data_IF_865998675747
#
_entry.id   IF_865998675747
#
_cell.length_a   1.000
_cell.length_b   1.000
_cell.length_c   1.000
_cell.angle_alpha   90.00
_cell.angle_beta   90.00
_cell.angle_gamma   90.00
#
_symmetry.space_group_name_H-M   'P 1'
#
loop_
_entity.id
_entity.type
_entity.pdbx_description
1 polymer ?
#
# COMPACT_ATOMS: atom_id res chain seq x y z
N UNK A 1 0.82 -0.11 11.25
CA UNK A 1 1.67 -0.62 10.48
C UNK A 1 1.88 -0.08 9.41
N UNK A 2 3.35 -0.75 9.35
CA UNK A 2 3.81 0.17 7.70
C UNK A 2 3.61 -1.08 6.79
N UNK A 3 2.91 -1.04 5.49
CA UNK A 3 2.24 -1.37 4.21
C UNK A 3 3.32 -2.37 3.61
N UNK A 4 3.54 -3.56 3.25
CA UNK A 4 4.06 -4.32 2.48
C UNK A 4 4.21 -3.62 1.09
N UNK A 5 5.49 -3.16 0.74
CA UNK A 5 6.25 -2.54 -0.27
C UNK A 5 6.13 -3.97 -1.32
N UNK A 6 5.02 -4.31 -2.66
CA UNK A 6 5.12 -4.84 -3.51
C UNK A 6 5.81 -4.50 -5.03
N UNK A 7 7.00 -5.14 -4.97
CA UNK A 7 8.12 -4.76 -6.07
C UNK A 7 7.60 -5.19 -7.10
N UNK A 8 7.34 -5.01 -8.68
CA UNK A 8 6.91 -5.14 -9.41
C UNK A 8 7.75 -6.16 -10.19
N UNK A 9 7.64 -7.27 -11.31
CA UNK A 9 8.31 -8.05 -11.67
C UNK A 9 9.09 -7.09 -12.22
N UNK A 10 9.66 -5.80 -12.82
CA UNK A 10 10.97 -5.35 -13.40
C UNK A 10 11.77 -5.39 -12.57
N UNK A 11 12.06 -5.28 -11.34
CA UNK A 11 12.83 -5.29 -9.96
C UNK A 11 13.67 -6.69 -10.11
N UNK A 12 13.89 -7.83 -10.94
CA UNK A 12 14.17 -9.21 -10.38
C UNK A 12 15.67 -9.39 -10.32
N UNK A 13 16.27 -8.43 -11.28
CA UNK A 13 17.63 -8.18 -11.36
C UNK A 13 18.67 -7.71 -10.47
N UNK A 14 18.08 -6.36 -10.19
CA UNK A 14 18.07 -5.38 -8.60
C UNK A 14 18.18 -6.39 -7.52
N UNK A 15 16.86 -7.52 -7.29
CA UNK A 15 16.70 -8.14 -5.94
C UNK A 15 17.77 -9.59 -5.70
N UNK A 16 17.78 -10.00 -7.20
CA UNK A 16 19.16 -11.13 -7.74
C UNK A 16 20.43 -10.69 -7.13
N UNK A 17 20.80 -9.85 -7.59
CA UNK A 17 22.31 -8.78 -7.68
C UNK A 17 22.14 -8.34 -5.62
N UNK A 18 21.23 -8.03 -5.10
CA UNK A 18 21.09 -7.62 -3.80
C UNK A 18 21.34 -9.49 -2.98
N UNK A 19 20.37 -10.08 -3.47
CA UNK A 19 20.84 -11.57 -2.83
C UNK A 19 22.08 -12.07 -2.98
N UNK A 20 22.65 -11.80 -4.01
CA UNK A 20 24.16 -12.11 -4.09
C UNK A 20 24.92 -11.85 -3.59
N UNK A 21 25.00 -10.02 -3.32
CA UNK A 21 25.39 -9.34 -2.35
C UNK A 21 25.86 -9.67 -1.65
N UNK A 22 24.43 -9.83 -0.48
CA UNK A 22 23.77 -9.86 0.88
C UNK A 22 24.29 -11.58 0.98
N UNK A 23 24.72 -12.39 0.16
CA UNK A 23 25.17 -14.26 0.30
C UNK A 23 26.73 -14.08 0.63
N UNK A 24 27.18 -13.38 -1.07
CA UNK A 24 28.70 -13.23 -0.80
C UNK A 24 29.56 -12.29 0.12
N UNK A 25 28.56 -11.37 0.69
CA UNK A 25 29.64 -10.86 1.66
C UNK A 25 29.27 -10.94 2.90
N UNK A 26 28.23 -11.92 3.35
CA UNK A 26 27.93 -12.40 4.70
C UNK A 26 27.76 -14.18 4.91
N UNK A 27 28.75 -14.77 3.95
CA UNK A 27 28.73 -15.91 3.57
C UNK A 27 29.77 -17.03 4.70
N UNK A 28 30.65 -16.21 4.83
CA UNK A 28 31.31 -16.69 5.92
C UNK A 28 30.81 -16.31 7.53
N UNK A 29 29.78 -15.33 7.77
CA UNK A 29 29.52 -14.99 8.54
C UNK A 29 28.64 -15.85 9.16
N UNK A 30 27.49 -16.02 8.32
CA UNK A 30 26.48 -17.20 8.51
C UNK A 30 26.88 -18.55 8.42
N UNK A 31 27.74 -19.30 8.28
CA UNK A 31 28.65 -20.10 8.27
C UNK A 31 29.11 -20.27 9.64
N UNK A 32 29.26 -19.63 10.36
CA UNK A 32 30.27 -19.51 11.60
C UNK A 32 29.43 -18.56 13.25
N UNK A 33 28.12 -17.96 12.56
CA UNK A 33 27.59 -17.71 13.86
C UNK A 33 26.77 -18.81 14.75
N UNK A 34 27.35 -19.00 15.78
CA UNK A 34 26.95 -19.53 16.90
C UNK A 34 25.32 -18.86 17.21
N UNK A 35 24.39 -19.55 17.00
CA UNK A 35 22.44 -19.54 16.52
C UNK A 35 22.15 -18.64 17.36
N UNK A 36 23.09 -17.96 18.42
CA UNK A 36 21.81 -17.20 19.18
C UNK A 36 22.17 -15.50 19.03
N UNK A 37 23.43 -15.33 18.19
CA UNK A 37 23.52 -13.90 16.91
C UNK A 37 22.97 -13.70 15.67
N UNK A 38 22.85 -15.36 15.34
CA UNK A 38 22.00 -15.16 14.01
C UNK A 38 20.30 -15.15 14.74
N UNK A 39 20.05 -15.71 15.69
CA UNK A 39 18.52 -16.07 16.33
C UNK A 39 18.27 -14.51 16.50
N UNK A 40 19.10 -13.41 17.43
CA UNK A 40 18.71 -12.15 17.35
C UNK A 40 18.48 -11.59 16.66
N UNK A 41 19.53 -11.51 15.11
CA UNK A 41 18.99 -10.79 14.40
C UNK A 41 17.77 -10.99 13.62
N UNK A 42 17.51 -12.24 13.22
CA UNK A 42 16.07 -12.94 12.79
C UNK A 42 14.90 -11.88 13.43
N UNK A 43 15.11 -12.02 14.77
CA UNK A 43 14.30 -11.12 16.02
C UNK A 43 14.14 -10.32 16.10
N UNK A 44 14.99 -9.55 15.61
CA UNK A 44 15.21 -8.18 15.64
C UNK A 44 14.80 -8.06 13.90
N UNK A 45 14.56 -8.38 12.88
CA UNK A 45 14.43 -8.16 12.07
C UNK A 45 13.39 -9.44 10.88
N UNK A 46 12.33 -9.55 12.37
CA UNK A 46 11.57 -10.99 11.22
C UNK A 46 10.74 -10.52 9.56
N UNK A 47 10.83 -9.20 9.61
CA UNK A 47 10.20 -8.78 8.11
C UNK A 47 11.32 -9.22 7.04
N UNK A 48 12.43 -9.61 7.08
CA UNK A 48 13.95 -10.05 6.00
C UNK A 48 13.21 -11.18 6.16
N UNK A 49 12.98 -12.21 7.08
CA UNK A 49 12.98 -13.66 7.00
C UNK A 49 11.27 -13.55 6.17
N UNK A 50 10.90 -12.85 6.47
CA UNK A 50 9.14 -13.41 6.04
C UNK A 50 9.47 -13.02 4.39
N UNK A 51 10.49 -12.05 3.87
CA UNK A 51 10.43 -11.93 2.77
C UNK A 51 11.43 -12.61 1.78
N UNK A 52 12.47 -13.03 2.83
CA UNK A 52 13.43 -14.40 1.83
C UNK A 52 12.37 -15.53 1.83
N UNK A 53 12.03 -15.91 2.43
CA UNK A 53 10.96 -17.11 2.61
C UNK A 53 9.49 -17.23 1.95
N UNK A 54 9.35 -15.75 1.53
CA UNK A 54 8.27 -15.07 0.28
C UNK A 54 8.97 -15.58 -1.00
N UNK A 55 9.87 -14.83 -1.18
CA UNK A 55 10.75 -15.00 -2.47
C UNK A 55 11.72 -16.22 -2.35
N UNK A 56 12.09 -17.53 -1.77
CA UNK A 56 12.17 -18.50 -2.04
C UNK A 56 10.89 -19.28 -2.60
N UNK A 57 9.50 -19.01 -1.87
CA UNK A 57 8.61 -20.06 -1.98
C UNK A 57 7.79 -19.35 -3.88
N UNK A 58 8.17 -18.50 -3.85
CA UNK A 58 8.16 -17.43 -4.77
C UNK A 58 8.64 -18.37 -6.30
N UNK A 59 9.99 -18.23 -5.93
CA UNK A 59 11.14 -19.04 -7.75
C UNK A 59 10.62 -19.99 -7.21
N UNK A 60 10.51 -21.12 -6.25
CA UNK A 60 10.21 -22.63 -6.53
C UNK A 60 8.72 -22.70 -6.94
N UNK A 61 7.86 -21.79 -7.47
CA UNK A 61 6.64 -22.33 -8.01
C UNK A 61 7.16 -22.67 -9.71
N UNK A 62 6.72 -23.18 -10.41
CA UNK A 62 7.01 -23.54 -11.71
C UNK A 62 6.09 -22.56 -12.70
N UNK A 63 4.95 -22.38 -12.03
CA UNK A 63 4.19 -21.04 -12.57
C UNK A 63 4.31 -20.03 -11.71
N UNK A 64 3.99 -18.76 -12.31
CA UNK A 64 3.91 -17.55 -11.34
C UNK A 64 2.54 -17.67 -10.74
N UNK A 65 2.28 -17.15 -9.19
CA UNK A 65 1.01 -17.25 -8.69
C UNK A 65 -0.31 -17.03 -9.67
N UNK A 66 -1.06 -16.86 -9.62
CA UNK A 66 -2.75 -16.82 -10.04
C UNK A 66 -2.42 -15.06 -9.71
N UNK A 67 -3.00 -14.12 -10.82
CA UNK A 67 -3.01 -12.68 -10.10
C UNK A 67 -4.25 -12.32 -9.69
N UNK A 68 -4.36 -11.96 -8.30
CA UNK A 68 -5.71 -11.33 -7.54
C UNK A 68 -5.98 -10.58 -8.62
N UNK A 69 -7.63 -10.60 -9.14
CA UNK A 69 -8.32 -9.80 -10.13
C UNK A 69 -9.51 -8.92 -9.44
N UNK A 70 -9.74 -7.68 -9.05
CA UNK A 70 -10.68 -7.25 -8.98
C UNK A 70 -11.95 -7.70 -9.20
N UNK A 71 -13.33 -7.58 -9.14
CA UNK A 71 -14.19 -8.01 -9.95
C UNK A 71 -14.32 -7.71 -11.38
N UNK A 72 -14.10 -6.26 -11.46
CA UNK A 72 -13.64 -5.44 -13.00
C UNK A 72 -12.81 -6.09 -13.95
N UNK A 73 -11.89 -7.29 -13.14
CA UNK A 73 -11.20 -7.80 -14.31
C UNK A 73 -9.27 -6.89 -14.34
N UNK A 74 -9.31 -6.15 -13.57
CA UNK A 74 -8.12 -5.18 -13.17
C UNK A 74 -7.49 -6.23 -12.48
N UNK A 75 -6.03 -5.88 -12.30
CA UNK A 75 -5.01 -6.16 -11.03
C UNK A 75 -5.14 -5.82 -9.81
N UNK A 76 -5.54 -6.44 -8.67
CA UNK A 76 -6.08 -5.96 -7.43
C UNK A 76 -5.51 -5.68 -6.41
N UNK A 77 -5.19 -4.06 -6.44
CA UNK A 77 -3.72 -3.47 -5.59
C UNK A 77 -4.30 -2.43 -5.03
N UNK A 78 -3.62 -3.03 -3.32
CA UNK A 78 -4.06 -1.87 -2.62
C UNK A 78 -3.25 -0.94 -2.45
N UNK A 79 -3.77 0.35 -2.51
CA UNK A 79 -3.42 1.85 -3.05
C UNK A 79 -3.84 2.50 -1.65
N UNK A 80 -2.41 3.28 -1.30
CA UNK A 80 -2.87 4.67 -0.26
C UNK A 80 -2.53 5.69 -0.88
N UNK A 81 -2.93 6.78 -0.55
CA UNK A 81 -2.46 8.03 -0.65
C UNK A 81 -3.06 8.94 0.83
N UNK A 82 -1.93 10.02 0.79
CA UNK A 82 -2.24 11.22 1.89
C UNK A 82 -1.91 12.62 1.56
N UNK A 83 -2.30 13.06 2.51
CA UNK A 83 -2.51 14.77 1.79
C UNK A 83 -2.72 15.20 3.51
N UNK A 84 -2.02 16.52 3.53
CA UNK A 84 -2.48 17.49 4.37
C UNK A 84 -3.17 18.51 4.02
N UNK A 85 -4.33 19.04 4.98
CA UNK A 85 -5.09 19.64 5.08
C UNK A 85 -5.53 20.75 6.00
N UNK A 86 -5.47 21.96 5.44
CA UNK A 86 -5.90 22.82 6.56
C UNK A 86 -7.08 23.47 7.40
N UNK A 87 -8.15 22.68 6.35
CA UNK A 87 -9.65 22.76 6.80
C UNK A 87 -10.06 21.55 6.78
N UNK A 88 -10.93 20.62 7.83
CA UNK A 88 -11.55 19.65 7.57
C UNK A 88 -12.79 19.63 7.02
N UNK A 89 -13.76 20.61 7.45
CA UNK A 89 -15.28 21.06 7.37
C UNK A 89 -15.10 21.85 5.60
N UNK A 90 -14.17 22.34 5.76
CA UNK A 90 -13.94 22.89 4.26
C UNK A 90 -13.99 21.34 3.07
N UNK A 91 -12.82 20.94 3.27
CA UNK A 91 -12.68 19.64 2.65
C UNK A 91 -13.48 18.70 2.08
N UNK A 92 -14.26 18.16 3.85
CA UNK A 92 -15.33 17.68 3.54
C UNK A 92 -16.63 17.71 2.53
N UNK A 93 -16.83 19.17 2.81
CA UNK A 93 -18.20 20.02 2.13
C UNK A 93 -17.69 19.81 0.53
N UNK A 94 -16.28 20.18 -0.16
CA UNK A 94 -16.05 20.22 -1.13
C UNK A 94 -16.00 18.32 -2.38
N UNK A 95 -15.52 17.67 -0.56
CA UNK A 95 -15.59 16.35 -1.02
C UNK A 95 -17.40 15.65 -1.77
N UNK A 96 -18.07 16.18 -0.64
CA UNK A 96 -19.96 15.89 -1.21
C UNK A 96 -20.33 16.28 -1.72
N UNK A 97 -20.07 17.50 -2.09
CA UNK A 97 -20.27 18.07 -3.59
C UNK A 97 -20.12 17.46 -5.15
N UNK A 98 -19.27 16.48 -4.58
CA UNK A 98 -18.65 15.79 -6.15
C UNK A 98 -19.64 14.41 -5.74
N UNK A 99 -20.13 14.41 -7.52
CA UNK A 99 -21.15 13.22 -7.71
C UNK A 99 -20.54 11.78 -6.90
N UNK A 100 -21.12 10.89 -6.68
CA UNK A 100 -20.57 9.94 -5.86
C UNK A 100 -19.70 9.71 -4.84
N UNK A 101 -19.68 10.91 -4.02
CA UNK A 101 -19.16 11.15 -2.29
C UNK A 101 -20.04 10.79 -1.46
N UNK A 102 -20.18 9.94 -0.31
CA UNK A 102 -21.22 9.70 0.42
C UNK A 102 -20.61 9.41 1.86
N UNK A 103 -21.09 9.85 3.03
CA UNK A 103 -20.80 9.99 4.67
C UNK A 103 -20.99 8.72 4.48
N UNK A 104 -20.15 7.78 4.82
CA UNK A 104 -20.24 6.52 5.43
C UNK A 104 -20.07 6.22 7.08
N UNK A 105 -19.33 6.83 8.16
CA UNK A 105 -19.19 6.80 9.66
C UNK A 105 -18.38 8.46 9.86
N UNK A 106 -18.84 9.21 10.58
CA UNK A 106 -18.98 10.34 11.59
C UNK A 106 -18.37 9.99 12.65
N UNK A 107 -17.45 10.53 13.48
CA UNK A 107 -16.29 10.10 14.67
C UNK A 107 -15.82 11.71 15.28
N UNK A 108 -15.75 11.91 16.30
CA UNK A 108 -15.10 13.27 16.52
C UNK A 108 -13.99 13.02 16.19
N UNK A 109 -13.17 12.17 15.60
CA UNK A 109 -11.54 11.92 15.40
C UNK A 109 -11.38 11.80 13.83
N UNK A 110 -12.14 11.32 13.21
CA UNK A 110 -11.96 10.56 12.00
C UNK A 110 -13.22 10.41 10.99
N UNK A 111 -13.62 11.73 9.75
CA UNK A 111 -14.96 11.60 8.97
C UNK A 111 -14.67 10.22 7.76
N UNK A 112 -15.19 9.27 7.69
CA UNK A 112 -15.14 8.36 6.64
C UNK A 112 -16.31 8.36 5.37
N UNK A 113 -15.56 8.73 4.21
CA UNK A 113 -16.40 9.39 3.58
C UNK A 113 -16.10 8.00 2.07
N UNK A 114 -17.23 7.61 1.66
CA UNK A 114 -17.18 6.61 0.65
C UNK A 114 -17.38 7.13 -0.89
N UNK A 115 -16.31 6.35 -1.78
CA UNK A 115 -16.62 7.16 -3.26
C UNK A 115 -17.27 5.93 -4.01
N UNK A 116 -18.40 6.05 -4.29
CA UNK A 116 -19.73 4.95 -4.85
C UNK A 116 -19.46 5.42 -6.61
N UNK A 117 -19.86 3.87 -6.97
CA UNK A 117 -20.11 4.21 -8.84
C UNK A 117 -21.55 4.28 -8.63
N UNK A 118 -22.47 4.23 -9.46
CA UNK A 118 -23.78 4.23 -10.18
C UNK A 118 -24.36 3.16 -9.54
N UNK A 119 -23.82 1.91 -9.28
CA UNK A 119 -23.97 0.70 -8.84
C UNK A 119 -23.84 0.64 -7.40
N UNK A 120 -23.48 1.22 -6.93
CA UNK A 120 -23.44 1.16 -5.59
C UNK A 120 -21.87 0.86 -4.80
N UNK A 121 -21.22 0.41 -5.96
CA UNK A 121 -19.72 -0.14 -5.59
C UNK A 121 -18.95 0.62 -5.20
N UNK A 122 -18.04 0.61 -4.31
CA UNK A 122 -17.30 0.76 -3.39
C UNK A 122 -15.92 0.97 -4.05
N UNK A 123 -15.49 2.16 -4.59
CA UNK A 123 -14.34 2.77 -5.85
C UNK A 123 -13.09 3.15 -4.75
N UNK A 124 -13.29 3.70 -3.40
CA UNK A 124 -12.08 4.04 -2.40
C UNK A 124 -12.76 4.65 -1.42
N UNK A 125 -12.02 4.70 -0.49
CA UNK A 125 -12.86 4.90 1.03
C UNK A 125 -11.83 6.16 1.42
N UNK A 126 -12.31 7.36 1.87
CA UNK A 126 -11.41 8.11 2.41
C UNK A 126 -11.40 8.71 4.15
N UNK A 127 -10.75 8.54 4.75
CA UNK A 127 -10.34 9.20 6.07
C UNK A 127 -10.14 10.46 6.41
N UNK A 128 -11.28 10.87 6.59
CA UNK A 128 -10.57 12.32 6.73
C UNK A 128 -10.50 12.50 8.63
N UNK A 129 -9.09 13.40 8.74
CA UNK A 129 -9.38 13.92 10.07
C UNK A 129 -8.95 15.43 10.10
N UNK A 130 -8.42 16.42 11.29
CA UNK A 130 -8.47 17.57 11.49
C UNK A 130 -7.42 18.17 10.38
N UNK A 131 -6.26 17.64 10.10
CA UNK A 131 -5.35 17.77 9.16
C UNK A 131 -4.59 16.57 8.23
N UNK A 132 -5.34 15.35 7.91
CA UNK A 132 -4.80 14.74 7.01
C UNK A 132 -6.09 13.75 6.47
N UNK A 133 -5.71 14.26 5.15
CA UNK A 133 -6.75 12.92 4.24
C UNK A 133 -6.16 11.91 3.79
N UNK A 134 -6.65 10.51 3.78
CA UNK A 134 -6.39 9.72 3.44
C UNK A 134 -7.10 9.26 2.38
N UNK A 135 -6.70 8.85 1.22
CA UNK A 135 -7.61 7.78 0.39
C UNK A 135 -7.16 6.47 0.46
N UNK A 136 -7.60 5.50 0.12
CA UNK A 136 -7.48 4.19 0.07
C UNK A 136 -8.55 3.50 -0.91
N UNK A 137 -8.07 2.47 -2.31
CA UNK A 137 -8.45 1.89 -3.51
C UNK A 137 -7.88 0.75 -3.32
N UNK A 138 -8.69 -0.23 -4.13
CA UNK A 138 -8.27 -1.53 -4.47
C UNK A 138 -7.87 -1.85 -5.78
N UNK A 139 -7.69 -0.62 -7.12
CA UNK A 139 -7.32 -0.36 -8.52
C UNK A 139 -6.23 0.88 -8.85
N UNK A 140 -5.44 0.52 -9.15
CA UNK A 140 -4.54 1.78 -9.45
C UNK A 140 -5.29 2.92 -10.16
N UNK A 141 -6.14 2.17 -10.97
CA UNK A 141 -6.45 3.21 -12.21
C UNK A 141 -7.82 4.02 -11.56
N UNK A 142 -8.09 3.50 -10.26
CA UNK A 142 -9.12 4.02 -9.60
C UNK A 142 -8.06 5.33 -8.55
N UNK A 143 -6.73 4.99 -8.55
CA UNK A 143 -6.34 6.23 -7.70
C UNK A 143 -5.64 7.03 -8.58
N UNK A 144 -5.63 6.90 -9.90
CA UNK A 144 -5.66 7.93 -10.84
C UNK A 144 -6.95 8.82 -11.31
N UNK A 145 -8.03 8.21 -11.31
CA UNK A 145 -9.22 9.02 -11.62
C UNK A 145 -9.38 9.54 -10.12
N UNK A 146 -8.96 9.06 -8.79
CA UNK A 146 -9.28 10.07 -7.64
C UNK A 146 -8.31 11.48 -8.01
N UNK A 147 -6.78 11.45 -8.13
CA UNK A 147 -6.17 12.45 -8.40
C UNK A 147 -6.76 13.62 -9.36
N UNK A 148 -7.88 12.90 -9.71
CA UNK A 148 -8.04 13.78 -11.32
C UNK A 148 -9.50 14.97 -10.65
N UNK A 149 -10.24 13.77 -9.63
CA UNK A 149 -11.59 14.41 -9.14
C UNK A 149 -11.21 15.72 -8.04
N UNK A 150 -9.72 14.94 -7.19
CA UNK A 150 -9.48 16.22 -6.15
C UNK A 150 -8.24 17.28 -6.53
N UNK A 151 -8.74 17.58 -7.80
CA UNK A 151 -7.32 18.91 -8.42
C UNK A 151 -7.93 19.80 -7.46
N UNK A 152 -8.89 20.07 -7.19
CA UNK A 152 -9.72 21.47 -6.82
C UNK A 152 -10.19 21.46 -5.13
N UNK A 153 -9.46 20.45 -4.52
CA UNK A 153 -9.61 20.36 -3.16
C UNK A 153 -8.36 21.24 -2.91
N UNK A 154 -8.38 22.01 -1.38
CA UNK A 154 -7.69 22.52 -0.69
C UNK A 154 -6.52 21.65 0.13
N UNK A 155 -5.95 20.83 -0.40
CA UNK A 155 -5.19 19.47 -0.34
C UNK A 155 -3.82 19.35 -0.89
N UNK A 156 -2.71 19.05 -0.05
CA UNK A 156 -1.46 18.98 -0.09
C UNK A 156 -1.09 17.88 -0.30
N UNK A 157 -0.21 16.81 -1.19
CA UNK A 157 0.06 15.95 -1.21
C UNK A 157 1.34 15.64 -0.26
N UNK A 158 1.46 14.38 0.58
CA UNK A 158 2.48 13.99 1.47
C UNK A 158 2.60 12.92 0.79
N UNK A 159 4.17 13.30 0.19
CA UNK A 159 5.25 11.79 -0.46
C UNK A 159 6.06 10.61 1.25
#
# INVERSE_FOLDING_TARGET
GGTPVVFSPLDKEYIKDTIELFYKNNRKRIRVTKEEKFSKFLNLYPIVIYRVVLDHYLNLLDKPPPKFMTRDGEELVFSKTFYELSNKNEVKNKLLEIKGFEIGEEDEKEDIITWLNKKNTILGTIYLSDKKLQFETNSKERLDKWKQKIKNIPIEFIN
#
